data_IF_466577003308
#
_entry.id   IF_466577003308
#
_cell.length_a   1.000
_cell.length_b   1.000
_cell.length_c   1.000
_cell.angle_alpha   90.00
_cell.angle_beta   90.00
_cell.angle_gamma   90.00
#
_symmetry.space_group_name_H-M   'P 1'
#
loop_
_entity.id
_entity.type
_entity.pdbx_description
1 polymer ?
#
# COMPACT_ATOMS: atom_id res chain seq x y z
N UNK A 1 -11.75 0.18 -3.32
CA UNK A 1 -10.37 0.59 -2.54
C UNK A 1 -10.61 1.46 -2.99
N UNK A 2 -10.63 2.68 -4.07
CA UNK A 2 -9.91 4.05 -4.18
C UNK A 2 -11.03 4.44 -3.55
N UNK A 3 -11.86 4.60 -3.12
CA UNK A 3 -12.63 5.21 -2.07
C UNK A 3 -12.02 4.90 -0.81
N UNK A 4 -11.84 3.85 -0.18
CA UNK A 4 -11.34 3.74 0.90
C UNK A 4 -9.87 4.31 1.09
N UNK A 5 -8.88 4.66 0.25
CA UNK A 5 -7.90 5.24 0.35
C UNK A 5 -7.26 6.91 0.38
N UNK A 6 -8.87 7.01 -0.63
CA UNK A 6 -9.25 9.01 -0.19
C UNK A 6 -9.35 8.83 1.16
N UNK A 7 -10.40 8.30 1.78
CA UNK A 7 -10.72 8.13 3.28
C UNK A 7 -9.62 8.19 4.23
N UNK A 8 -9.01 7.04 3.39
CA UNK A 8 -8.20 7.20 4.40
C UNK A 8 -6.63 8.80 4.41
N UNK A 9 -6.77 8.95 3.26
CA UNK A 9 -5.76 10.13 3.01
C UNK A 9 -6.24 11.18 3.78
N UNK A 10 -7.70 11.23 3.46
CA UNK A 10 -8.52 12.39 4.32
C UNK A 10 -8.60 12.32 6.23
N UNK A 11 -8.57 10.95 6.50
CA UNK A 11 -8.54 10.86 7.90
C UNK A 11 -7.11 11.08 8.59
N UNK A 12 -5.83 10.80 7.62
CA UNK A 12 -4.79 11.45 7.96
C UNK A 12 -4.07 12.57 8.00
N UNK A 13 -5.26 13.31 7.26
CA UNK A 13 -4.93 15.00 6.68
C UNK A 13 -3.40 14.52 6.05
N UNK A 14 -3.58 13.73 5.02
CA UNK A 14 -2.01 13.56 4.44
C UNK A 14 -2.65 12.74 2.78
N UNK A 15 -2.39 13.78 1.48
CA UNK A 15 -3.18 13.25 0.59
C UNK A 15 -2.39 12.32 0.41
N UNK A 16 -3.48 11.34 -0.24
CA UNK A 16 -2.91 9.89 -1.16
C UNK A 16 -3.37 10.27 -2.69
N UNK A 17 -2.10 9.76 -3.36
CA UNK A 17 -2.41 9.66 -4.93
C UNK A 17 -2.57 7.61 -4.93
N UNK A 18 -3.40 7.34 -5.65
CA UNK A 18 -3.47 5.43 -6.38
C UNK A 18 -3.09 5.80 -7.52
N UNK A 19 -2.10 5.00 -8.45
CA UNK A 19 -1.54 4.77 -9.97
C UNK A 19 -1.25 3.21 -10.05
N UNK A 20 -1.94 2.44 -10.74
CA UNK A 20 -1.26 1.64 -11.31
C UNK A 20 0.12 1.25 -11.47
N UNK A 21 0.39 -0.27 -11.13
CA UNK A 21 1.77 -0.14 -11.25
C UNK A 21 2.69 -0.15 -12.75
N UNK A 22 1.92 -0.46 -13.58
CA UNK A 22 2.10 -0.96 -15.19
C UNK A 22 2.47 0.41 -15.72
N UNK A 23 1.88 1.64 -15.66
CA UNK A 23 1.98 2.72 -15.73
C UNK A 23 3.90 3.46 -15.38
N UNK A 24 4.75 2.48 -14.54
CA UNK A 24 5.87 2.61 -13.83
C UNK A 24 6.60 1.52 -14.78
N UNK A 25 6.09 0.51 -15.34
CA UNK A 25 6.68 -0.15 -16.26
C UNK A 25 7.23 -1.84 -14.86
N UNK A 26 6.46 -1.78 -13.42
CA UNK A 26 6.38 -2.82 -12.33
C UNK A 26 5.19 -3.11 -12.81
N UNK A 27 5.58 -4.27 -11.55
CA UNK A 27 4.30 -5.41 -11.20
C UNK A 27 4.50 -5.53 -9.71
N UNK A 28 3.65 -4.93 -8.85
CA UNK A 28 3.51 -4.97 -7.16
C UNK A 28 2.60 -4.32 -6.78
N UNK A 29 2.79 -4.15 -5.43
CA UNK A 29 1.84 -3.13 -4.62
C UNK A 29 2.94 -2.50 -3.64
N UNK A 30 2.89 -1.05 -3.62
CA UNK A 30 3.78 -0.68 -2.90
C UNK A 30 3.09 0.52 -2.36
N UNK A 31 3.41 1.33 -1.05
CA UNK A 31 3.42 2.61 -0.82
C UNK A 31 4.86 3.59 -0.80
N UNK A 32 5.02 4.53 -1.44
CA UNK A 32 5.91 5.42 -1.17
C UNK A 32 5.71 6.48 -0.64
N UNK A 33 6.19 7.00 0.47
CA UNK A 33 6.11 8.00 1.79
C UNK A 33 7.02 9.61 0.97
N UNK A 34 6.25 10.23 0.18
CA UNK A 34 6.34 11.65 -0.23
C UNK A 34 6.30 12.97 0.84
N UNK A 35 7.30 13.32 0.34
CA UNK A 35 7.20 14.68 1.03
C UNK A 35 5.85 15.42 1.46
N UNK A 36 5.45 15.76 0.51
CA UNK A 36 3.53 16.41 0.36
C UNK A 36 2.14 15.25 0.28
N UNK A 37 2.79 14.13 0.10
CA UNK A 37 1.74 13.33 -0.81
C UNK A 37 2.58 11.96 -0.33
N UNK A 38 1.28 10.67 -0.05
CA UNK A 38 1.82 9.72 0.14
C UNK A 38 1.32 8.91 -1.66
N UNK A 39 2.14 7.90 -2.26
CA UNK A 39 1.45 7.45 -3.19
C UNK A 39 1.43 5.59 -3.05
N UNK A 40 -0.14 5.27 -2.92
CA UNK A 40 0.03 4.02 -3.38
C UNK A 40 0.00 3.66 -5.10
N UNK A 41 1.00 2.98 -5.23
CA UNK A 41 0.62 1.86 -6.19
C UNK A 41 0.56 0.66 -6.50
N UNK A 42 -0.44 0.53 -7.46
CA UNK A 42 -0.97 -0.84 -7.00
C UNK A 42 -0.82 -2.25 -8.43
N UNK A 43 -0.72 -3.73 -8.29
CA UNK A 43 -0.68 -4.25 -9.37
C UNK A 43 -2.17 -4.08 -9.78
N UNK A 44 -1.75 -3.66 -11.20
CA UNK A 44 -2.90 -3.98 -12.11
C UNK A 44 -3.25 -4.83 -12.37
N UNK A 45 -2.34 -6.16 -12.45
CA UNK A 45 -2.57 -7.83 -13.31
C UNK A 45 -2.48 -8.29 -11.94
N UNK A 46 -2.83 -8.10 -10.87
CA UNK A 46 -2.94 -8.98 -9.23
C UNK A 46 -4.61 -9.09 -9.75
N UNK A 47 -5.01 -9.92 -9.26
CA UNK A 47 -7.02 -9.97 -9.17
C UNK A 47 -7.55 -10.86 -8.06
N UNK A 48 -8.63 -10.51 -7.61
CA UNK A 48 -9.39 -11.62 -6.92
C UNK A 48 -9.05 -11.22 -5.56
N UNK A 49 -8.96 -12.07 -4.82
CA UNK A 49 -8.00 -12.07 -3.38
C UNK A 49 -6.49 -11.12 -3.30
N UNK A 50 -5.80 -12.03 -3.97
CA UNK A 50 -4.83 -11.73 -4.09
C UNK A 50 -4.49 -9.99 -4.35
N UNK A 51 -5.25 -9.38 -5.17
CA UNK A 51 -5.21 -8.06 -5.63
C UNK A 51 -5.86 -7.19 -4.84
N UNK A 52 -6.85 -7.60 -3.81
CA UNK A 52 -7.96 -6.77 -2.57
C UNK A 52 -7.06 -6.49 -1.77
N UNK A 53 -6.31 -8.01 -0.96
CA UNK A 53 -4.88 -8.16 0.07
C UNK A 53 -4.02 -7.18 0.42
N UNK A 54 -3.50 -7.46 -1.09
CA UNK A 54 -2.01 -6.43 -1.37
C UNK A 54 -2.38 -5.26 -1.40
N UNK A 55 -3.56 -4.21 -1.80
CA UNK A 55 -3.97 -3.50 -1.64
C UNK A 55 -4.05 -3.03 -0.31
N UNK A 56 -4.37 -3.82 0.35
CA UNK A 56 -5.32 -3.54 1.76
C UNK A 56 -3.62 -3.47 2.63
N UNK A 57 -3.14 -4.57 2.45
CA UNK A 57 -1.06 -4.53 2.65
C UNK A 57 -0.78 -3.10 2.71
N UNK A 58 -1.01 -2.21 1.88
CA UNK A 58 0.00 -1.13 1.56
C UNK A 58 -0.82 -0.28 2.08
N UNK A 59 -2.33 -0.32 2.17
CA UNK A 59 -3.41 0.85 3.18
C UNK A 59 -3.06 0.72 4.77
N UNK A 60 -2.68 -0.53 5.04
CA UNK A 60 -1.91 -0.93 6.40
C UNK A 60 -1.00 -0.03 6.95
N UNK A 61 0.12 -0.45 6.06
CA UNK A 61 1.14 0.90 6.13
C UNK A 61 1.05 2.30 6.45
N UNK A 62 -0.03 2.60 5.86
CA UNK A 62 -0.63 3.75 6.11
C UNK A 62 -1.17 4.09 7.18
N UNK A 63 -2.14 3.26 7.91
CA UNK A 63 -2.78 3.37 9.22
C UNK A 63 -2.15 3.56 10.07
N UNK A 64 -1.42 2.25 10.46
CA UNK A 64 -0.62 2.19 11.66
C UNK A 64 1.03 3.21 11.58
N UNK A 65 1.14 3.69 10.65
CA UNK A 65 2.15 4.51 10.60
C UNK A 65 3.60 3.87 10.29
N UNK A 66 3.50 3.33 9.92
CA UNK A 66 5.16 2.40 9.08
C UNK A 66 5.36 3.07 8.15
N UNK A 67 7.03 3.05 8.25
CA UNK A 67 7.89 4.27 8.08
C UNK A 67 8.11 3.52 6.04
N UNK A 68 7.53 2.72 5.64
CA UNK A 68 7.17 2.42 4.02
C UNK A 68 8.80 2.57 3.49
N UNK A 69 8.41 2.29 2.19
CA UNK A 69 9.52 2.96 1.41
C UNK A 69 9.76 4.79 1.54
N UNK A 70 10.30 5.29 2.54
CA UNK A 70 11.05 6.58 1.97
C UNK A 70 11.71 6.78 1.21
N UNK A 71 11.32 7.56 0.48
CA UNK A 71 12.55 8.17 -0.73
C UNK A 71 12.04 9.34 -1.21
N UNK A 72 13.04 10.03 -1.17
CA UNK A 72 13.37 11.60 -2.02
C UNK A 72 13.95 11.38 -3.12
N UNK A 73 13.04 11.71 -4.24
CA UNK A 73 13.44 11.67 -5.57
C UNK A 73 14.76 12.40 -5.77
N UNK A 74 14.90 13.72 -5.37
CA UNK A 74 15.70 14.57 -5.84
C UNK A 74 17.52 14.09 -4.67
N UNK A 75 17.42 12.78 -3.94
CA UNK A 75 18.71 12.09 -3.31
C UNK A 75 18.65 10.90 -3.31
N UNK A 76 17.61 9.89 -4.07
CA UNK A 76 17.83 8.36 -3.76
C UNK A 76 17.92 7.85 -4.93
N UNK A 77 19.20 7.10 -5.19
CA UNK A 77 19.46 6.46 -6.50
C UNK A 77 18.37 6.06 -7.01
N UNK A 78 17.78 5.45 -7.87
CA UNK A 78 17.07 4.47 -8.28
C UNK A 78 17.61 2.66 -8.12
N UNK A 79 18.62 2.57 -7.56
CA UNK A 79 19.36 1.45 -7.48
C UNK A 79 19.27 1.39 -5.67
N UNK A 80 18.88 2.41 -5.26
CA UNK A 80 18.47 2.64 -3.36
C UNK A 80 17.19 2.08 -3.50
N UNK A 81 16.42 2.47 -4.44
CA UNK A 81 14.68 2.34 -4.57
C UNK A 81 14.96 0.68 -4.78
N UNK A 82 15.40 0.53 -6.03
CA UNK A 82 15.43 -1.02 -5.92
C UNK A 82 15.70 -2.32 -4.96
N UNK A 83 16.83 -1.66 -4.63
CA UNK A 83 17.32 -2.15 -3.00
C UNK A 83 16.32 -2.63 -2.02
N UNK A 84 15.98 -1.30 -1.70
CA UNK A 84 14.60 -1.17 -0.85
C UNK A 84 13.32 -2.10 -0.57
N UNK A 85 12.88 -2.30 -2.10
CA UNK A 85 12.05 -2.70 -2.63
C UNK A 85 12.11 -4.01 -2.87
N UNK A 86 13.65 -4.76 -3.05
CA UNK A 86 14.07 -6.06 -2.61
C UNK A 86 14.25 -6.63 -1.38
N UNK A 87 14.05 -5.84 -0.39
CA UNK A 87 14.14 -5.92 1.20
C UNK A 87 13.21 -6.47 1.68
N UNK A 88 12.47 -6.05 1.18
CA UNK A 88 10.53 -6.39 1.00
C UNK A 88 10.16 -7.88 0.53
N UNK A 89 11.16 -8.77 0.12
CA UNK A 89 10.50 -10.16 -0.21
C UNK A 89 10.51 -10.58 1.21
N UNK A 90 9.42 -10.70 2.29
CA UNK A 90 9.88 -11.23 3.16
C UNK A 90 8.83 -10.44 4.41
N UNK A 91 8.16 -11.28 5.31
CA UNK A 91 7.52 -11.39 6.50
C UNK A 91 8.22 -11.10 7.76
N UNK A 92 9.40 -10.01 7.46
CA UNK A 92 10.76 -10.60 8.08
C UNK A 92 10.75 -9.52 9.52
N UNK A 93 9.25 -8.22 9.39
CA UNK A 93 9.57 -7.21 11.01
C UNK A 93 8.38 -7.16 11.05
N UNK A 94 8.08 -6.49 12.21
CA UNK A 94 6.73 -6.45 12.65
C UNK A 94 5.89 -5.26 12.46
N UNK A 95 6.62 -5.02 11.48
CA UNK A 95 5.09 -3.72 11.15
C UNK A 95 4.89 -4.48 9.50
N UNK A 96 5.63 -5.18 8.84
CA UNK A 96 4.77 -6.37 7.99
C UNK A 96 3.69 -7.35 8.60
N UNK A 97 4.51 -8.04 9.92
CA UNK A 97 3.19 -8.40 10.51
C UNK A 97 1.29 -7.55 10.78
N UNK A 98 1.93 -6.15 11.10
CA UNK A 98 1.23 -5.65 11.53
C UNK A 98 0.14 -5.15 10.59
N UNK A 99 0.88 -4.66 9.31
CA UNK A 99 0.42 -4.83 7.80
C UNK A 99 -0.63 -5.83 7.30
N UNK A 100 -0.29 -6.80 7.56
CA UNK A 100 -0.67 -8.15 6.99
C UNK A 100 -1.87 -8.50 7.75
N UNK A 101 -1.65 -8.20 9.31
CA UNK A 101 -3.02 -8.76 10.53
C UNK A 101 -4.32 -7.47 10.02
N UNK A 102 -3.51 -6.39 9.90
CA UNK A 102 -4.80 -5.28 9.68
C UNK A 102 -5.40 -5.25 7.91
N UNK A 103 -5.01 -6.10 7.10
CA UNK A 103 -5.33 -6.22 5.67
C UNK A 103 -6.02 -7.77 5.62
N UNK A 104 -6.22 -8.30 6.40
CA UNK A 104 -6.38 -9.39 6.95
C UNK A 104 -7.87 -9.44 7.79
N UNK A 105 -8.07 -7.98 8.61
CA UNK A 105 -9.16 -7.98 9.73
C UNK A 105 -10.25 -7.22 8.78
N UNK A 106 -9.66 -6.25 8.12
CA UNK A 106 -10.54 -5.39 6.80
C UNK A 106 -11.12 -5.85 5.94
N UNK A 107 -10.32 -6.76 5.10
CA UNK A 107 -10.69 -7.77 4.22
C UNK A 107 -11.85 -8.47 5.00
N UNK A 108 -11.34 -9.41 5.73
CA UNK A 108 -12.89 -10.02 6.48
C UNK A 108 -14.13 -9.23 6.57
N UNK A 109 -14.17 -8.22 7.01
CA UNK A 109 -14.95 -6.66 7.01
C UNK A 109 -16.34 -6.43 5.90
N UNK A 110 -14.95 -6.78 5.30
CA UNK A 110 -15.33 -6.13 3.69
C UNK A 110 -15.77 -7.41 2.79
N UNK A 111 -16.05 -8.60 3.15
CA UNK A 111 -16.42 -9.19 2.62
C UNK A 111 -17.90 -9.92 3.22
N UNK A 112 -17.97 -9.40 4.46
CA UNK A 112 -19.88 -9.29 5.16
C UNK A 112 -20.53 -9.08 3.82
N UNK A 113 -21.91 -9.40 3.75
CA UNK A 113 -22.85 -9.66 3.00
C UNK A 113 -22.95 -7.74 3.17
N UNK A 114 -23.60 -7.32 1.97
CA UNK A 114 -23.80 -6.05 2.08
C UNK A 114 -25.26 -5.72 3.08
N UNK A 115 -25.25 -4.71 3.14
CA UNK A 115 -26.39 -3.90 4.65
C UNK A 115 -27.73 -4.16 3.20
N UNK A 116 -28.24 -5.18 3.06
CA UNK A 116 -29.65 -5.03 2.40
C UNK A 116 -29.81 -6.64 1.62
N UNK A 117 -28.47 -7.53 2.17
CA UNK A 117 -29.11 -9.17 2.40
C UNK A 117 -30.79 -9.36 3.77
#
# INVERSE_FOLDING_TARGET
MAVLAARIGDWRGRRLHVAPASKFGWSGHLVVRGARADMLVYDDSATGLYGRHGFLHELGHLVLDHDGVTFDPATTAAADVARRLADRIGYANQEERDAELWATLVGLDTIGPSPGD
#
